data_IF_018253224592
#
_entry.id   IF_018253224592
#
_cell.length_a   1.000
_cell.length_b   1.000
_cell.length_c   1.000
_cell.angle_alpha   90.00
_cell.angle_beta   90.00
_cell.angle_gamma   90.00
#
_symmetry.space_group_name_H-M   'P 1'
#
loop_
_entity.id
_entity.type
_entity.pdbx_description
1 polymer ?
#
# COMPACT_ATOMS: atom_id res chain seq x y z
N UNK A 1 7.47 0.23 -96.55
CA UNK A 1 6.64 1.94 -96.19
C UNK A 1 6.43 2.00 -94.57
N UNK A 2 5.06 1.09 -94.61
CA UNK A 2 4.42 0.81 -93.30
C UNK A 2 5.01 0.54 -92.30
N UNK A 3 5.45 -0.99 -92.53
CA UNK A 3 6.56 -1.53 -91.22
C UNK A 3 7.95 -0.30 -90.68
N UNK A 4 8.62 0.02 -91.55
CA UNK A 4 9.68 1.18 -91.22
C UNK A 4 8.77 2.34 -89.81
N UNK A 5 8.25 2.70 -90.60
CA UNK A 5 7.49 3.68 -89.62
C UNK A 5 6.73 3.37 -88.12
N UNK A 6 6.09 2.15 -88.28
CA UNK A 6 5.70 1.08 -87.14
C UNK A 6 7.15 0.46 -85.94
N UNK A 7 8.05 0.67 -86.37
CA UNK A 7 9.35 -0.10 -85.90
C UNK A 7 9.64 1.46 -85.39
N UNK A 8 10.04 2.51 -85.60
CA UNK A 8 10.94 3.53 -85.67
C UNK A 8 9.66 4.67 -84.63
N UNK A 9 8.57 4.77 -84.65
CA UNK A 9 7.90 5.83 -83.89
C UNK A 9 7.07 4.75 -82.66
N UNK A 10 6.33 4.10 -83.12
CA UNK A 10 5.35 3.02 -82.35
C UNK A 10 6.01 2.38 -81.04
N UNK A 11 7.02 1.78 -81.25
CA UNK A 11 7.46 0.80 -80.54
C UNK A 11 8.48 1.40 -79.38
N UNK A 12 8.73 3.03 -79.41
CA UNK A 12 9.12 3.70 -78.52
C UNK A 12 8.23 3.87 -77.59
N UNK A 13 6.70 4.79 -78.45
CA UNK A 13 5.63 5.14 -77.63
C UNK A 13 5.51 3.97 -76.74
N UNK A 14 5.03 2.59 -77.24
CA UNK A 14 4.90 1.53 -76.50
C UNK A 14 5.60 0.97 -75.37
N UNK A 15 6.44 1.10 -75.75
CA UNK A 15 7.86 1.00 -74.47
C UNK A 15 8.03 2.05 -73.71
N UNK A 16 7.39 3.06 -73.97
CA UNK A 16 7.43 4.37 -72.87
C UNK A 16 5.87 4.30 -72.05
N UNK A 17 4.89 4.17 -72.79
CA UNK A 17 3.59 3.87 -71.94
C UNK A 17 3.48 2.56 -70.89
N UNK A 18 4.38 1.19 -71.82
CA UNK A 18 4.42 0.49 -70.50
C UNK A 18 5.58 0.63 -69.59
N UNK A 19 6.69 1.18 -69.70
CA UNK A 19 7.40 1.31 -68.91
C UNK A 19 7.13 2.17 -67.45
N UNK A 20 5.97 3.19 -68.16
CA UNK A 20 5.49 4.42 -67.17
C UNK A 20 4.45 3.82 -66.53
N UNK A 21 3.30 2.83 -66.93
CA UNK A 21 2.36 2.59 -66.16
C UNK A 21 3.23 1.03 -65.28
N UNK A 22 4.64 0.31 -65.80
CA UNK A 22 4.86 -0.54 -65.05
C UNK A 22 5.53 0.23 -63.97
N UNK A 23 6.41 1.60 -64.11
CA UNK A 23 7.04 2.29 -62.90
C UNK A 23 6.22 2.72 -61.98
N UNK A 24 5.00 3.38 -62.58
CA UNK A 24 3.96 3.55 -61.66
C UNK A 24 3.16 2.66 -61.00
N UNK A 25 2.47 1.34 -61.11
CA UNK A 25 2.55 -0.02 -60.42
C UNK A 25 3.33 -0.03 -59.20
N UNK A 26 5.00 -0.34 -59.74
CA UNK A 26 6.36 -0.33 -58.76
C UNK A 26 5.91 0.26 -57.61
N UNK A 27 5.75 1.28 -57.83
CA UNK A 27 5.66 2.54 -56.74
C UNK A 27 4.44 2.67 -55.83
N UNK A 28 3.31 2.13 -56.52
CA UNK A 28 2.41 1.88 -56.11
C UNK A 28 2.10 0.44 -54.64
N UNK A 29 2.71 -0.37 -55.44
CA UNK A 29 3.36 -1.61 -54.57
C UNK A 29 4.27 -0.84 -53.47
N UNK A 30 5.42 -0.68 -53.77
CA UNK A 30 6.31 0.06 -52.56
C UNK A 30 5.30 1.00 -51.57
N UNK A 31 4.97 1.51 -51.89
CA UNK A 31 3.96 2.52 -51.15
C UNK A 31 3.14 1.88 -50.02
N UNK A 32 2.13 0.15 -50.59
CA UNK A 32 1.88 0.07 -49.86
C UNK A 32 2.29 -0.94 -48.71
N UNK A 33 3.76 -1.79 -49.28
CA UNK A 33 4.61 -2.45 -48.78
C UNK A 33 4.77 -1.42 -47.24
N UNK A 34 4.89 0.01 -47.91
CA UNK A 34 5.86 0.71 -46.00
C UNK A 34 4.79 0.97 -45.30
N UNK A 35 3.41 1.31 -46.03
CA UNK A 35 2.29 1.73 -45.86
C UNK A 35 1.87 -0.33 -44.32
N UNK A 36 1.89 -0.90 -45.17
CA UNK A 36 1.81 -2.18 -44.62
C UNK A 36 2.89 -2.58 -43.11
N UNK A 37 4.16 -1.93 -43.37
CA UNK A 37 5.28 -2.12 -42.44
C UNK A 37 5.18 -1.00 -41.33
N UNK A 38 4.60 -0.04 -41.60
CA UNK A 38 4.43 1.00 -40.64
C UNK A 38 3.40 0.73 -39.96
N UNK A 39 2.40 0.04 -40.18
CA UNK A 39 1.17 -0.61 -39.21
C UNK A 39 1.59 -1.90 -39.03
N UNK A 40 2.35 -2.41 -39.03
CA UNK A 40 3.30 -3.85 -38.27
C UNK A 40 4.45 -3.42 -37.29
N UNK A 41 5.26 -2.18 -37.57
CA UNK A 41 5.94 -1.24 -36.85
C UNK A 41 5.03 -0.89 -34.71
N UNK A 42 4.08 -0.15 -35.76
CA UNK A 42 3.07 0.31 -34.47
C UNK A 42 2.69 -0.92 -33.65
N UNK A 43 1.96 -2.00 -34.16
CA UNK A 43 1.43 -3.07 -34.22
C UNK A 43 2.09 -3.85 -32.34
N UNK A 44 3.79 -3.97 -33.30
CA UNK A 44 4.94 -4.14 -32.33
C UNK A 44 5.16 -3.59 -31.17
N UNK A 45 5.09 -2.01 -31.44
CA UNK A 45 5.39 -1.15 -30.13
C UNK A 45 4.54 -1.13 -29.51
N UNK A 46 2.99 -1.49 -29.31
CA UNK A 46 2.13 -1.29 -28.81
C UNK A 46 2.58 -2.57 -28.04
N UNK A 47 2.53 -3.84 -28.88
CA UNK A 47 2.67 -5.01 -27.93
C UNK A 47 3.68 -5.07 -27.20
N UNK A 48 5.05 -4.58 -27.49
CA UNK A 48 6.37 -4.44 -26.25
C UNK A 48 5.70 -3.26 -24.86
N UNK A 49 4.91 -1.99 -25.61
CA UNK A 49 4.67 -1.76 -24.16
C UNK A 49 3.86 -2.42 -23.32
N UNK A 50 2.58 -3.15 -23.94
CA UNK A 50 1.85 -4.05 -22.80
C UNK A 50 2.99 -4.76 -22.26
N UNK A 51 3.58 -5.62 -22.93
CA UNK A 51 4.86 -6.69 -22.32
C UNK A 51 5.20 -5.63 -21.29
N UNK A 52 6.01 -5.05 -21.68
CA UNK A 52 6.70 -4.05 -20.05
C UNK A 52 5.97 -3.88 -19.11
N UNK A 53 4.64 -3.66 -19.21
CA UNK A 53 3.88 -3.48 -17.91
C UNK A 53 3.76 -4.44 -17.27
N UNK A 54 3.13 -5.25 -17.90
CA UNK A 54 3.10 -6.99 -17.59
C UNK A 54 3.97 -6.95 -16.68
N UNK A 55 5.08 -7.49 -17.07
CA UNK A 55 6.49 -7.46 -16.70
C UNK A 55 6.21 -6.66 -15.38
N UNK A 56 6.64 -5.26 -15.28
CA UNK A 56 7.00 -4.17 -14.09
C UNK A 56 5.78 -4.87 -13.26
N UNK A 57 4.92 -4.70 -13.85
CA UNK A 57 3.49 -5.58 -12.57
C UNK A 57 3.95 -6.91 -11.57
N UNK A 58 3.81 -7.81 -12.82
CA UNK A 58 4.50 -8.93 -12.22
C UNK A 58 5.77 -8.65 -11.32
N UNK A 59 7.22 -8.16 -11.73
CA UNK A 59 7.63 -7.79 -10.61
C UNK A 59 7.43 -6.99 -9.39
N UNK A 60 6.52 -5.85 -9.38
CA UNK A 60 6.10 -5.66 -7.50
C UNK A 60 5.44 -6.36 -7.31
N UNK A 61 4.26 -7.69 -8.22
CA UNK A 61 4.17 -8.38 -7.06
C UNK A 61 5.05 -9.25 -6.54
N UNK A 62 5.76 -10.12 -7.08
CA UNK A 62 6.63 -11.05 -6.69
C UNK A 62 8.03 -10.12 -5.40
N UNK A 63 8.19 -9.11 -5.79
CA UNK A 63 8.96 -8.24 -4.36
C UNK A 63 8.22 -7.61 -3.62
N UNK A 64 6.61 -7.41 -3.38
CA UNK A 64 6.00 -7.59 -2.26
C UNK A 64 6.12 -8.76 -1.55
N UNK A 65 5.62 -9.83 -2.53
CA UNK A 65 5.74 -11.64 -1.59
C UNK A 65 7.13 -11.66 -0.93
N UNK A 66 7.92 -11.24 -1.66
CA UNK A 66 9.68 -11.37 -0.65
C UNK A 66 9.66 -10.66 0.21
N UNK A 67 9.03 -9.45 0.28
CA UNK A 67 9.03 -8.59 1.21
C UNK A 67 8.22 -9.47 2.32
N UNK A 68 6.86 -9.56 2.35
CA UNK A 68 6.28 -10.54 3.46
C UNK A 68 7.06 -11.21 3.61
N UNK A 69 7.66 -12.78 2.65
CA UNK A 69 8.15 -13.63 3.30
C UNK A 69 9.67 -13.00 4.45
N UNK A 70 10.04 -11.89 4.10
CA UNK A 70 11.26 -11.74 5.09
C UNK A 70 10.32 -11.13 6.01
N UNK A 71 9.26 -10.45 6.12
CA UNK A 71 8.75 -10.29 7.40
C UNK A 71 8.38 -11.37 8.25
N UNK A 72 7.92 -12.42 8.07
CA UNK A 72 7.80 -13.43 8.64
C UNK A 72 9.36 -13.99 9.11
N UNK A 73 10.40 -13.97 8.38
CA UNK A 73 11.66 -14.34 8.74
C UNK A 73 12.37 -13.63 9.78
N UNK A 74 11.89 -12.32 9.95
CA UNK A 74 12.05 -11.46 10.64
C UNK A 74 13.21 -10.76 10.30
N UNK A 75 13.46 -10.61 8.44
CA UNK A 75 15.30 -10.12 8.24
C UNK A 75 15.07 -8.43 7.57
N UNK A 76 15.09 -7.62 8.30
CA UNK A 76 15.06 -6.40 8.30
C UNK A 76 15.37 -5.58 7.38
N UNK A 77 17.12 -6.49 6.50
CA UNK A 77 17.82 -5.89 5.84
C UNK A 77 16.76 -6.25 4.23
N UNK A 78 16.57 -7.62 4.45
CA UNK A 78 15.61 -8.01 3.41
C UNK A 78 14.47 -6.95 3.18
N UNK A 79 13.56 -7.23 3.79
CA UNK A 79 12.58 -5.52 3.80
C UNK A 79 12.85 -4.37 3.11
N UNK A 80 14.28 -3.69 3.74
CA UNK A 80 14.35 -2.53 3.47
C UNK A 80 14.77 -2.78 1.83
N UNK A 81 15.95 -4.07 1.74
CA UNK A 81 16.21 -4.11 -0.30
C UNK A 81 14.73 -4.08 -0.96
N UNK A 82 14.08 -5.01 -0.52
CA UNK A 82 12.55 -5.03 -1.45
C UNK A 82 11.78 -3.66 -1.84
N UNK A 83 11.53 -2.66 -0.38
CA UNK A 83 10.98 -2.16 -0.87
C UNK A 83 11.65 -0.81 -1.26
N UNK A 84 13.10 -0.77 -0.91
CA UNK A 84 13.99 0.63 -1.57
C UNK A 84 14.29 -0.25 -3.19
N UNK A 85 14.66 -1.56 -3.40
CA UNK A 85 15.10 -1.34 -4.54
C UNK A 85 14.42 -2.58 -5.74
N UNK A 86 13.51 -3.46 -5.66
CA UNK A 86 12.63 -4.22 -6.15
C UNK A 86 11.50 -3.60 -6.25
N UNK A 87 11.27 -2.23 -5.35
CA UNK A 87 9.55 -1.86 -5.51
C UNK A 87 8.70 -2.51 -4.99
N UNK A 88 8.81 -3.27 -3.86
CA UNK A 88 7.63 -3.46 -3.15
C UNK A 88 6.81 -2.75 -2.17
N UNK A 89 5.74 -2.66 -2.43
CA UNK A 89 4.81 -1.81 -1.71
C UNK A 89 4.71 -1.74 -0.44
N UNK A 90 5.21 -1.25 0.41
CA UNK A 90 5.39 -1.12 2.17
C UNK A 90 3.72 -0.83 2.47
N UNK A 91 2.87 -0.61 2.13
CA UNK A 91 1.44 -1.34 2.32
C UNK A 91 0.12 -1.68 2.00
N UNK A 92 1.12 -2.47 1.27
CA UNK A 92 0.64 -3.40 0.22
C UNK A 92 -0.32 -4.50 1.71
N UNK A 93 -1.39 -5.43 0.70
CA UNK A 93 -1.93 -6.42 2.23
C UNK A 93 -1.71 -8.09 1.34
N UNK A 94 -1.40 -8.68 2.36
CA UNK A 94 -1.02 -10.22 2.62
C UNK A 94 -2.35 -10.37 3.56
N UNK A 95 -2.96 -11.08 3.16
CA UNK A 95 -3.99 -12.02 4.14
C UNK A 95 -4.92 -10.98 4.84
N UNK A 96 -5.13 -9.80 4.19
CA UNK A 96 -5.52 -8.84 5.09
C UNK A 96 -5.00 -8.12 6.02
N UNK A 97 -3.52 -7.98 5.96
CA UNK A 97 -2.93 -7.37 7.06
C UNK A 97 -1.76 -6.66 6.17
N UNK A 98 -1.50 -5.35 6.71
CA UNK A 98 -0.21 -4.61 5.74
C UNK A 98 0.89 -5.14 6.67
N UNK A 99 2.14 -4.55 6.25
CA UNK A 99 3.41 -4.84 6.72
C UNK A 99 3.64 -4.33 8.32
N UNK A 100 2.79 -3.15 8.75
CA UNK A 100 2.86 -2.80 9.97
C UNK A 100 1.83 -3.97 11.03
N UNK A 101 0.85 -3.83 10.17
CA UNK A 101 -0.43 -4.77 11.44
C UNK A 101 0.45 -6.41 11.32
N UNK A 102 1.66 -6.91 10.72
CA UNK A 102 1.92 -8.07 11.18
C UNK A 102 3.16 -7.73 12.14
N UNK A 103 3.33 -6.74 12.05
CA UNK A 103 5.14 -6.65 12.95
C UNK A 103 4.08 -5.85 14.24
N UNK A 104 3.17 -5.31 14.45
CA UNK A 104 2.54 -4.63 15.58
C UNK A 104 1.62 -6.19 16.68
N UNK A 105 1.13 -7.15 15.55
CA UNK A 105 0.95 -8.32 16.36
C UNK A 105 1.92 -9.54 16.85
N UNK A 106 3.16 -9.00 16.39
CA UNK A 106 3.82 -10.05 16.67
C UNK A 106 4.87 -9.25 17.68
N UNK A 107 4.05 -7.81 18.34
CA UNK A 107 5.00 -6.91 19.23
C UNK A 107 6.53 -7.05 18.59
N UNK A 108 6.89 -7.11 17.51
CA UNK A 108 8.42 -7.09 16.96
C UNK A 108 8.82 -5.40 16.53
N UNK A 109 8.96 -4.71 17.88
CA UNK A 109 9.50 -3.94 18.10
C UNK A 109 10.55 -3.20 16.89
N UNK A 110 11.33 -3.71 16.70
CA UNK A 110 12.52 -3.75 15.69
C UNK A 110 12.26 -3.45 13.88
N UNK A 111 11.16 -4.70 13.74
CA UNK A 111 10.67 -4.26 12.65
C UNK A 111 9.47 -3.31 12.49
N UNK A 112 8.81 -3.21 13.31
CA UNK A 112 8.07 -2.18 13.32
C UNK A 112 8.46 -0.88 13.09
N UNK A 113 9.41 -0.68 13.65
CA UNK A 113 10.39 0.74 13.58
C UNK A 113 11.04 0.47 12.02
N UNK A 114 11.72 -0.22 11.63
CA UNK A 114 11.95 -0.43 10.09
C UNK A 114 10.87 -0.31 9.20
N UNK A 115 9.69 -1.05 9.17
CA UNK A 115 8.79 -0.64 8.12
C UNK A 115 8.09 1.16 8.44
N UNK A 116 7.82 0.97 9.59
CA UNK A 116 7.53 2.75 10.11
C UNK A 116 8.73 3.64 9.24
N UNK A 117 9.92 3.51 9.55
CA UNK A 117 10.59 4.32 8.60
C UNK A 117 10.77 4.10 7.23
N UNK A 118 10.28 3.19 7.00
CA UNK A 118 9.86 2.86 4.89
C UNK A 118 8.83 3.91 4.71
N UNK A 119 8.16 4.06 5.47
CA UNK A 119 7.11 4.82 5.06
C UNK A 119 5.53 4.13 5.09
N UNK A 120 5.29 3.12 6.05
CA UNK A 120 4.36 2.22 6.40
C UNK A 120 3.24 3.08 7.39
N UNK A 121 1.88 3.26 6.49
CA UNK A 121 1.05 3.86 7.61
C UNK A 121 0.83 3.69 8.57
N UNK A 122 0.75 4.90 9.60
CA UNK A 122 0.84 4.58 11.20
C UNK A 122 -0.73 4.09 11.38
N UNK A 123 -1.61 4.75 10.15
CA UNK A 123 -3.52 4.39 10.53
C UNK A 123 -3.69 3.18 9.45
N UNK A 124 -2.82 2.27 9.34
CA UNK A 124 -2.66 1.13 8.63
C UNK A 124 -4.17 0.11 9.58
N UNK A 125 -5.27 0.01 8.47
CA UNK A 125 -6.24 -0.21 9.23
C UNK A 125 -6.84 -1.39 8.36
N UNK A 126 -7.38 -2.80 9.15
CA UNK A 126 -8.53 -3.14 8.59
C UNK A 126 -9.83 -3.02 9.22
N UNK A 127 -11.00 -3.87 9.01
CA UNK A 127 -12.31 -3.67 9.73
C UNK A 127 -12.40 -3.98 11.10
N UNK A 128 -11.44 -4.25 11.90
CA UNK A 128 -10.91 -4.61 13.23
C UNK A 128 -9.41 -4.19 13.87
N UNK A 129 -8.85 -3.28 13.31
CA UNK A 129 -7.45 -3.50 13.92
C UNK A 129 -6.79 -2.06 13.69
N UNK A 130 -6.64 -1.51 14.70
CA UNK A 130 -5.37 -0.42 14.92
C UNK A 130 -4.46 -0.77 15.34
N UNK A 131 -3.06 -0.62 15.07
CA UNK A 131 -2.08 -0.56 15.74
C UNK A 131 -1.29 -0.18 17.11
N UNK A 132 -2.19 0.99 17.66
CA UNK A 132 -2.25 1.59 18.93
C UNK A 132 -2.78 0.93 19.67
N UNK A 133 -4.30 0.43 19.32
CA UNK A 133 -4.49 0.07 20.31
C UNK A 133 -4.39 -1.25 20.29
N UNK A 134 -3.93 -2.19 19.45
CA UNK A 134 -3.32 -3.52 19.99
C UNK A 134 -2.03 -3.54 20.67
N UNK A 135 -1.26 -2.49 20.40
CA UNK A 135 -0.03 -2.36 21.50
C UNK A 135 -0.40 -2.40 22.77
N UNK A 136 -1.63 -0.94 22.81
CA UNK A 136 -2.26 -0.79 24.29
C UNK A 136 -3.06 -2.18 24.86
N UNK A 137 -4.03 -3.02 24.05
CA UNK A 137 -4.10 -4.30 24.92
C UNK A 137 -2.88 -5.32 24.99
N UNK A 138 -1.66 -5.38 24.36
CA UNK A 138 -0.64 -5.81 25.08
C UNK A 138 0.43 -5.72 25.86
N UNK A 139 -0.33 -4.67 26.39
CA UNK A 139 0.43 -3.19 27.59
C UNK A 139 1.66 -3.31 27.14
N UNK A 140 2.04 -3.18 25.70
CA UNK A 140 3.48 -2.78 25.10
C UNK A 140 3.56 -1.54 24.68
N UNK A 141 4.11 -0.83 26.04
CA UNK A 141 4.48 0.79 26.02
C UNK A 141 5.47 0.87 25.31
N UNK A 142 6.83 0.51 25.15
CA UNK A 142 8.15 0.61 23.89
C UNK A 142 7.05 0.72 22.60
N UNK A 143 6.21 -0.37 22.34
CA UNK A 143 6.04 -0.51 20.86
C UNK A 143 4.75 0.60 20.88
N UNK A 144 3.81 0.89 21.76
CA UNK A 144 2.98 2.39 21.74
C UNK A 144 3.67 3.73 21.24
N UNK A 145 5.33 3.74 22.31
CA UNK A 145 5.89 4.84 21.81
C UNK A 145 6.11 5.10 20.69
N UNK A 146 6.56 4.01 19.99
CA UNK A 146 7.09 4.07 18.36
C UNK A 146 5.69 4.66 17.64
N UNK A 147 4.75 4.18 17.91
CA UNK A 147 3.32 4.25 17.28
C UNK A 147 3.22 5.94 16.91
N UNK A 148 3.00 6.17 18.24
CA UNK A 148 2.95 7.70 18.80
C UNK A 148 4.10 8.76 18.34
N UNK A 149 5.34 8.67 18.04
CA UNK A 149 6.44 9.47 18.18
C UNK A 149 5.81 9.28 16.03
N UNK A 150 5.19 8.07 15.45
CA UNK A 150 4.84 8.13 14.10
C UNK A 150 3.32 8.60 13.94
N UNK A 151 2.78 9.61 14.72
CA UNK A 151 1.71 10.22 15.04
C UNK A 151 0.22 9.16 14.62
N UNK A 152 0.71 8.45 15.00
CA UNK A 152 -0.55 7.24 15.78
C UNK A 152 -1.78 8.14 16.65
N UNK A 153 -3.03 7.77 16.40
CA UNK A 153 -4.30 9.08 17.01
C UNK A 153 -4.16 8.35 18.04
N UNK A 154 -3.89 9.07 19.14
CA UNK A 154 -4.28 8.28 20.81
C UNK A 154 -5.59 8.25 21.35
N UNK A 155 -6.64 8.74 20.33
CA UNK A 155 -8.20 8.97 20.55
C UNK A 155 -8.71 7.90 19.21
N UNK A 156 -8.13 7.18 18.67
CA UNK A 156 -8.96 6.50 17.98
C UNK A 156 -10.05 5.58 18.61
N UNK A 157 -11.29 5.87 17.57
CA UNK A 157 -12.32 4.28 18.53
C UNK A 157 -12.16 3.75 17.71
N UNK A 158 -12.65 2.51 17.64
CA UNK A 158 -12.89 1.65 16.52
C UNK A 158 -14.14 0.51 17.48
N UNK A 159 -15.30 0.78 16.77
CA UNK A 159 -16.56 0.37 17.62
C UNK A 159 -16.51 0.18 19.10
N UNK A 160 -16.38 -0.48 20.01
CA UNK A 160 -16.38 -0.34 21.45
C UNK A 160 -14.66 -0.30 21.99
N UNK A 161 -13.86 -0.65 21.07
CA UNK A 161 -12.32 -0.13 21.58
C UNK A 161 -11.73 1.11 21.51
N UNK A 162 -11.07 1.39 22.14
CA UNK A 162 -10.06 2.42 22.03
C UNK A 162 -8.86 2.46 22.76
N UNK A 163 -8.07 3.28 22.56
CA UNK A 163 -6.45 3.22 23.68
C UNK A 163 -7.00 3.02 25.07
N UNK A 164 -7.80 4.30 25.49
CA UNK A 164 -8.34 4.01 26.69
C UNK A 164 -9.11 2.92 27.55
N UNK A 165 -10.35 2.40 27.03
CA UNK A 165 -10.85 1.61 26.83
C UNK A 165 -9.81 0.36 27.34
N UNK A 166 -8.65 -0.17 26.07
CA UNK A 166 -8.13 -1.24 26.30
C UNK A 166 -7.26 -1.15 27.66
N UNK A 167 -6.87 0.40 27.94
CA UNK A 167 -5.71 0.00 29.38
C UNK A 167 -6.89 0.22 30.46
N UNK A 168 -7.88 0.32 30.40
CA UNK A 168 -8.85 0.49 31.57
C UNK A 168 -8.91 -0.95 32.23
N UNK A 169 -9.78 -1.73 30.82
CA UNK A 169 -9.79 -3.66 30.88
C UNK A 169 -8.90 -4.06 30.68
N UNK A 170 -7.72 -4.47 30.77
CA UNK A 170 -6.40 -4.32 31.20
C UNK A 170 -5.82 -4.12 32.64
N UNK A 171 -6.43 -3.42 33.58
CA UNK A 171 -5.99 -3.11 34.78
C UNK A 171 -4.76 -2.69 35.31
N UNK A 172 -4.11 -1.76 33.98
CA UNK A 172 -2.72 -1.26 33.87
C UNK A 172 -2.86 0.25 34.28
N UNK A 173 -2.71 0.75 35.63
CA UNK A 173 -2.74 2.08 35.93
C UNK A 173 -1.20 2.53 35.20
N UNK A 174 -0.27 2.27 34.89
CA UNK A 174 0.71 2.42 33.97
C UNK A 174 0.36 3.21 33.00
N UNK A 175 -0.65 2.42 31.80
CA UNK A 175 -0.44 2.73 30.67
C UNK A 175 -1.21 3.80 30.48
N UNK A 176 -2.90 3.92 31.51
CA UNK A 176 -3.31 4.97 31.52
C UNK A 176 -2.72 6.23 31.78
N UNK A 177 -1.62 6.53 32.50
CA UNK A 177 -0.54 7.28 32.96
C UNK A 177 -0.20 8.07 31.76
N UNK A 178 0.18 6.63 31.01
CA UNK A 178 1.32 7.06 30.12
C UNK A 178 0.02 7.79 28.77
N UNK A 179 -0.89 6.97 28.43
CA UNK A 179 -2.14 7.71 27.68
C UNK A 179 -2.59 8.89 28.22
N UNK A 180 -2.60 9.38 29.39
CA UNK A 180 -2.99 10.37 29.72
C UNK A 180 -1.64 12.16 29.38
N UNK A 181 -1.00 11.44 29.89
CA UNK A 181 0.98 11.98 29.19
C UNK A 181 1.19 12.64 28.26
N UNK A 182 0.53 11.72 26.90
CA UNK A 182 0.02 11.27 25.56
C UNK A 182 -0.65 11.97 24.83
N UNK A 183 -1.78 13.06 25.53
CA UNK A 183 -2.59 13.76 24.88
C UNK A 183 -4.24 13.04 24.45
N UNK A 184 -4.10 11.44 25.36
CA UNK A 184 -5.63 11.05 24.73
C UNK A 184 -6.52 11.71 25.87
N UNK A 185 -7.67 11.67 25.46
CA UNK A 185 -8.82 12.39 25.98
C UNK A 185 -9.73 11.37 26.38
N UNK A 186 -10.33 11.74 27.69
CA UNK A 186 -10.67 10.61 29.09
C UNK A 186 -12.11 11.16 28.82
N UNK A 187 -12.44 11.98 28.40
CA UNK A 187 -14.13 12.71 28.29
C UNK A 187 -14.16 12.44 27.10
N UNK A 188 -13.72 11.68 25.77
CA UNK A 188 -13.98 10.98 24.58
C UNK A 188 -15.57 10.04 24.52
N UNK A 189 -16.21 10.51 23.99
CA UNK A 189 -17.50 9.61 24.70
C UNK A 189 -17.72 8.47 23.51
N UNK A 190 -17.74 7.24 23.58
CA UNK A 190 -18.05 6.25 22.50
C UNK A 190 -19.01 6.17 22.47
N UNK A 191 -19.48 6.48 21.08
CA UNK A 191 -21.15 6.87 19.99
C UNK A 191 -22.18 5.23 20.47
N UNK A 192 -21.09 4.12 21.10
CA UNK A 192 -21.98 3.09 20.97
C UNK A 192 -22.40 2.21 22.50
N UNK A 193 -21.15 2.88 23.30
CA UNK A 193 -21.98 3.03 24.64
C UNK A 193 -22.33 4.10 25.51
N UNK A 194 -22.26 5.29 24.72
CA UNK A 194 -22.67 6.71 25.72
C UNK A 194 -22.35 6.61 27.09
N UNK A 195 -20.88 6.42 26.87
CA UNK A 195 -19.59 6.61 28.24
C UNK A 195 -18.50 7.34 27.88
N UNK A 196 -18.17 8.04 28.97
CA UNK A 196 -16.34 8.46 28.62
C UNK A 196 -15.72 7.47 28.97
N UNK A 197 -14.65 6.72 28.55
CA UNK A 197 -13.51 6.22 29.19
C UNK A 197 -13.42 6.44 30.85
N UNK A 198 -13.36 7.86 31.52
CA UNK A 198 -13.67 8.02 32.45
C UNK A 198 -14.82 7.35 33.66
N UNK A 199 -15.95 7.87 32.92
CA UNK A 199 -17.90 7.17 33.39
C UNK A 199 -17.61 6.05 32.94
N UNK A 200 -16.96 4.88 32.07
CA UNK A 200 -16.63 3.79 32.33
C UNK A 200 -16.23 2.90 33.11
N UNK A 201 -14.80 3.64 33.86
CA UNK A 201 -13.84 3.29 34.93
C UNK A 201 -14.15 3.38 36.34
N UNK A 202 -14.99 4.92 36.29
CA UNK A 202 -16.02 4.98 37.39
C UNK A 202 -17.18 3.75 37.55
N UNK A 203 -18.30 3.43 37.08
CA UNK A 203 -18.77 2.32 36.51
C UNK A 203 -18.35 1.04 37.26
N UNK A 204 -17.21 0.78 36.72
CA UNK A 204 -16.62 -0.48 36.71
C UNK A 204 -15.91 -0.46 38.30
N UNK A 205 -15.68 0.64 38.75
CA UNK A 205 -15.03 0.79 40.09
C UNK A 205 -16.22 0.19 41.42
N UNK A 206 -17.64 1.34 40.95
CA UNK A 206 -18.77 0.74 41.67
C UNK A 206 -19.45 -0.33 41.44
N UNK A 207 -19.11 -1.64 40.33
CA UNK A 207 -19.34 -2.85 40.04
C UNK A 207 -18.00 -3.46 40.49
N UNK A 208 -17.04 -3.17 40.52
CA UNK A 208 -15.67 -4.14 41.06
C UNK A 208 -15.24 -3.37 42.48
N UNK A 209 -16.00 -3.22 43.50
CA UNK A 209 -15.03 -1.97 44.95
C UNK A 209 -13.90 -2.78 45.20
N UNK A 210 -13.53 -4.08 44.94
CA UNK A 210 -12.54 -4.44 45.31
C UNK A 210 -11.63 -4.49 44.50
N UNK A 211 -11.45 -3.83 43.29
CA UNK A 211 -10.71 -3.83 42.63
C UNK A 211 -9.72 -2.40 42.83
N UNK A 212 -8.36 -2.70 43.46
CA UNK A 212 -7.47 -1.36 43.66
C UNK A 212 -6.96 -1.46 42.38
N UNK A 213 -6.65 -1.79 41.27
CA UNK A 213 -6.02 -1.31 39.91
C UNK A 213 -6.88 0.02 39.74
N UNK A 214 -8.65 -0.50 39.55
CA UNK A 214 -9.50 0.17 39.17
C UNK A 214 -9.40 1.38 40.08
N UNK A 215 -9.42 1.69 41.44
CA UNK A 215 -9.39 2.88 42.13
C UNK A 215 -8.38 3.70 41.32
N UNK A 216 -6.59 3.09 41.52
CA UNK A 216 -5.68 3.48 41.52
C UNK A 216 -6.06 4.52 39.65
N UNK A 217 -6.49 3.53 38.90
CA UNK A 217 -6.70 4.66 37.72
C UNK A 217 -7.39 5.81 37.61
N UNK A 218 -9.04 5.84 38.36
CA UNK A 218 -10.12 6.66 38.44
C UNK A 218 -8.94 7.55 39.07
N UNK A 219 -8.42 7.14 40.33
CA UNK A 219 -7.70 8.26 40.50
C UNK A 219 -6.92 9.24 39.92
N UNK A 220 -6.47 8.63 39.18
CA UNK A 220 -5.22 8.61 38.00
C UNK A 220 -5.78 9.96 37.26
N UNK A 221 -7.30 9.33 36.27
CA UNK A 221 -7.90 10.11 35.62
C UNK A 221 -8.51 11.18 36.32
N UNK A 222 -8.99 11.35 37.81
CA UNK A 222 -9.33 12.55 38.31
C UNK A 222 -8.70 13.57 38.34
N UNK A 223 -7.33 13.38 38.53
CA UNK A 223 -5.56 14.22 38.87
C UNK A 223 -5.19 14.60 37.71
N UNK A 224 -5.40 14.13 36.23
CA UNK A 224 -4.80 14.52 35.11
C UNK A 224 -5.77 15.41 34.47
#
# INVERSE_FOLDING_TARGET
MYLEVFMKFIIPVIMLVTCGSTLFSMESVERHEINRLKRKREALQEEAKQIKFKTSREEETEATARMFEALEKNKAKDVILEVGFSNAHINALKDNQTPLVMTVRQQNISMTQTVLKLGADVHAQNSFFSPIIEAIKKNNIPLAEILKKNNANMNEQRGLNSPFLAAINNRNPIVVDWLLNNGADQHMINPLLNYSPRRYAESLVNAQPNDEALKDIVNKMRNA
#
